data_IF_334069459906
#
_entry.id   IF_334069459906
#
_cell.length_a   1.000
_cell.length_b   1.000
_cell.length_c   1.000
_cell.angle_alpha   90.00
_cell.angle_beta   90.00
_cell.angle_gamma   90.00
#
_symmetry.space_group_name_H-M   'P 1'
#
loop_
_entity.id
_entity.type
_entity.pdbx_description
1 polymer ?
#
# COMPACT_ATOMS: atom_id res chain seq x y z
N UNK A 1 27.62 -22.89 8.61
CA UNK A 1 26.44 -22.05 7.86
C UNK A 1 25.45 -23.14 7.71
N UNK A 2 24.32 -23.01 7.35
CA UNK A 2 23.33 -23.58 7.24
C UNK A 2 22.64 -23.17 5.63
N UNK A 3 22.77 -23.11 4.75
CA UNK A 3 22.81 -22.39 3.54
C UNK A 3 21.49 -23.33 3.37
N UNK A 4 20.41 -22.94 3.12
CA UNK A 4 19.20 -23.45 3.01
C UNK A 4 19.31 -23.93 1.34
N UNK A 5 19.53 -25.34 1.01
CA UNK A 5 19.07 -25.34 -0.53
C UNK A 5 19.93 -24.99 -1.16
N UNK A 6 21.43 -26.04 -1.50
CA UNK A 6 22.36 -25.94 -2.36
C UNK A 6 22.38 -25.64 -3.55
N UNK A 7 21.26 -25.94 -4.86
CA UNK A 7 20.40 -25.86 -5.87
C UNK A 7 19.78 -24.84 -6.39
N UNK A 8 19.25 -23.62 -4.46
CA UNK A 8 18.56 -22.96 -5.46
C UNK A 8 19.27 -21.53 -6.34
N UNK A 9 18.90 -21.29 -7.02
CA UNK A 9 19.08 -20.10 -7.77
C UNK A 9 18.84 -18.84 -7.37
N UNK A 10 19.09 -17.91 -6.85
CA UNK A 10 18.42 -16.60 -6.60
C UNK A 10 18.33 -15.61 -7.61
N UNK A 11 16.70 -15.32 -7.51
CA UNK A 11 16.19 -14.52 -8.97
C UNK A 11 17.60 -13.51 -8.52
N UNK A 12 17.86 -12.70 -10.08
CA UNK A 12 18.12 -11.38 -10.23
C UNK A 12 17.17 -10.31 -10.20
N UNK A 13 18.42 -9.04 -9.06
CA UNK A 13 17.71 -7.76 -9.20
C UNK A 13 16.50 -7.47 -10.44
N UNK A 14 16.71 -7.66 -11.39
CA UNK A 14 16.06 -7.52 -13.06
C UNK A 14 14.84 -8.48 -12.89
N UNK A 15 14.66 -9.40 -12.99
CA UNK A 15 13.42 -10.84 -12.61
C UNK A 15 12.50 -10.18 -11.39
N UNK A 16 13.37 -9.65 -10.17
CA UNK A 16 12.23 -9.39 -9.49
C UNK A 16 11.60 -8.16 -9.53
N UNK A 17 12.19 -7.42 -9.96
CA UNK A 17 11.62 -6.05 -10.02
C UNK A 17 10.77 -5.85 -11.31
N UNK A 18 10.56 -6.55 -12.20
CA UNK A 18 10.18 -6.39 -13.67
C UNK A 18 9.00 -7.86 -13.80
N UNK A 19 9.41 -8.78 -12.94
CA UNK A 19 8.12 -9.80 -13.67
C UNK A 19 7.69 -9.92 -12.14
N UNK A 20 8.73 -10.22 -10.81
CA UNK A 20 7.71 -10.94 -9.56
C UNK A 20 6.89 -9.65 -9.17
N UNK A 21 7.77 -8.13 -8.59
CA UNK A 21 6.85 -6.89 -8.19
C UNK A 21 5.88 -7.17 -8.75
N UNK A 22 5.54 -6.57 -9.85
CA UNK A 22 3.96 -6.41 -10.97
C UNK A 22 3.08 -7.44 -10.33
N UNK A 23 3.37 -8.82 -10.76
CA UNK A 23 3.20 -9.49 -10.72
C UNK A 23 1.92 -10.18 -9.48
N UNK A 24 3.23 -9.98 -7.96
CA UNK A 24 2.76 -9.53 -6.75
C UNK A 24 1.63 -8.73 -6.74
N UNK A 25 1.73 -7.26 -7.37
CA UNK A 25 1.12 -6.02 -6.89
C UNK A 25 -0.37 -6.33 -7.69
N UNK A 26 -0.21 -6.96 -8.64
CA UNK A 26 -1.66 -6.92 -8.89
C UNK A 26 -2.43 -8.13 -8.34
N UNK A 27 -1.87 -9.35 -8.31
CA UNK A 27 -2.40 -10.26 -7.32
C UNK A 27 -3.30 -9.71 -6.30
N UNK A 28 -2.24 -9.01 -4.82
CA UNK A 28 -2.62 -8.35 -3.65
C UNK A 28 -3.75 -7.28 -4.30
N UNK A 29 -3.34 -6.50 -5.20
CA UNK A 29 -4.43 -5.25 -5.66
C UNK A 29 -5.78 -5.65 -5.73
N UNK A 30 -5.89 -7.23 -6.48
CA UNK A 30 -7.12 -7.93 -6.96
C UNK A 30 -7.74 -8.48 -5.94
N UNK A 31 -7.09 -8.61 -4.85
CA UNK A 31 -7.84 -9.58 -3.62
C UNK A 31 -8.14 -8.57 -2.82
N UNK A 32 -7.18 -6.98 -2.45
CA UNK A 32 -7.97 -5.96 -1.78
C UNK A 32 -8.90 -5.43 -2.01
N UNK A 33 -8.99 -5.48 -3.36
CA UNK A 33 -10.42 -4.78 -3.87
C UNK A 33 -11.26 -5.94 -3.91
N UNK A 34 -11.43 -7.29 -4.32
CA UNK A 34 -12.41 -8.50 -3.50
C UNK A 34 -12.86 -8.04 -2.17
N UNK A 35 -11.99 -7.75 -1.13
CA UNK A 35 -11.82 -7.66 0.37
C UNK A 35 -12.88 -6.48 1.03
N UNK A 36 -12.52 -5.21 0.05
CA UNK A 36 -13.75 -4.03 0.23
C UNK A 36 -15.04 -4.12 -0.54
N UNK A 37 -14.89 -4.86 -1.99
CA UNK A 37 -16.07 -4.97 -2.14
C UNK A 37 -17.45 -5.90 -1.83
N UNK A 38 -17.00 -6.64 -0.89
CA UNK A 38 -17.42 -7.39 0.01
C UNK A 38 -17.83 -6.73 0.85
N UNK A 39 -16.82 -5.81 1.59
CA UNK A 39 -17.35 -5.00 2.82
C UNK A 39 -18.47 -3.53 2.76
N UNK A 40 -18.37 -2.83 1.37
CA UNK A 40 -19.46 -2.43 1.08
C UNK A 40 -20.96 -2.02 1.23
N UNK A 41 -21.12 -3.94 1.14
CA UNK A 41 -22.44 -4.58 1.85
C UNK A 41 -22.69 -3.72 3.35
N UNK A 42 -21.76 -3.92 4.31
CA UNK A 42 -22.03 -3.76 5.58
C UNK A 42 -21.76 -1.92 5.98
N UNK A 43 -21.56 -1.26 5.00
CA UNK A 43 -21.04 0.13 4.81
C UNK A 43 -20.31 0.86 5.54
N UNK A 44 -19.48 0.25 6.23
CA UNK A 44 -17.95 0.77 7.00
C UNK A 44 -17.04 0.61 6.21
N UNK A 45 -16.65 1.72 5.40
CA UNK A 45 -15.82 2.47 5.08
C UNK A 45 -14.94 3.48 5.40
N UNK A 46 -13.99 3.80 6.36
CA UNK A 46 -13.39 4.70 6.68
C UNK A 46 -11.97 4.56 6.16
N UNK A 47 -11.59 6.20 5.67
CA UNK A 47 -10.15 6.33 5.03
C UNK A 47 -9.59 7.44 6.09
N UNK A 48 -8.13 7.27 6.27
CA UNK A 48 -7.03 7.75 6.82
C UNK A 48 -6.38 7.91 6.39
N UNK A 49 -5.71 9.21 6.33
CA UNK A 49 -4.42 9.46 5.25
C UNK A 49 -3.01 9.80 6.25
N UNK A 50 -2.03 9.74 6.19
CA UNK A 50 -0.93 10.26 6.70
C UNK A 50 -0.04 10.62 6.12
N UNK A 51 0.82 11.61 6.75
CA UNK A 51 1.82 12.36 6.14
C UNK A 51 2.76 12.45 6.43
N UNK A 52 3.98 12.23 6.08
CA UNK A 52 5.65 12.61 6.99
C UNK A 52 6.51 12.64 6.38
N UNK A 53 7.31 13.23 6.92
CA UNK A 53 9.24 13.88 6.30
C UNK A 53 10.01 12.34 6.61
N UNK A 54 10.41 11.50 5.67
CA UNK A 54 11.43 10.70 6.45
C UNK A 54 12.78 10.90 6.56
N UNK A 55 13.28 10.89 7.53
CA UNK A 55 14.01 11.60 8.17
C UNK A 55 15.40 11.01 7.49
N UNK A 56 15.52 9.86 7.18
CA UNK A 56 17.30 9.74 6.58
C UNK A 56 17.32 10.46 5.27
N UNK A 57 16.27 10.18 4.80
CA UNK A 57 16.19 11.06 2.80
C UNK A 57 15.37 12.58 2.87
N UNK A 58 14.98 12.73 4.15
CA UNK A 58 14.32 14.03 4.04
C UNK A 58 13.55 14.21 2.67
N UNK A 59 13.10 13.04 2.19
CA UNK A 59 11.66 12.93 1.37
C UNK A 59 10.07 12.79 2.29
N UNK A 60 9.18 13.98 1.41
CA UNK A 60 7.91 13.55 2.25
C UNK A 60 7.06 12.70 1.53
N UNK A 61 6.21 12.15 2.01
CA UNK A 61 5.51 10.79 1.88
C UNK A 61 3.91 11.52 2.25
N UNK A 62 3.20 10.29 1.84
CA UNK A 62 1.42 10.63 1.34
C UNK A 62 1.04 8.91 1.42
N UNK A 63 0.17 8.20 2.57
CA UNK A 63 -0.37 6.81 1.85
C UNK A 63 -2.05 7.72 2.49
N UNK A 64 -2.71 6.73 1.68
CA UNK A 64 -4.01 6.74 2.03
C UNK A 64 -4.50 4.81 2.73
N UNK A 65 -4.78 5.05 3.72
CA UNK A 65 -5.05 3.41 4.32
C UNK A 65 -6.83 3.55 4.64
N UNK A 66 -7.50 2.40 3.93
CA UNK A 66 -8.89 1.92 4.06
C UNK A 66 -8.50 1.36 5.81
N UNK A 67 -10.15 1.41 6.46
CA UNK A 67 -10.52 0.59 7.38
C UNK A 67 -11.77 0.46 7.43
N UNK A 68 -12.26 -0.96 7.71
CA UNK A 68 -13.52 -1.81 7.69
C UNK A 68 -13.77 -2.73 8.09
N UNK A 69 -15.30 -2.91 8.89
CA UNK A 69 -15.50 -4.20 9.29
C UNK A 69 -15.89 -5.51 8.40
N UNK A 70 -15.41 -6.35 8.73
CA UNK A 70 -15.51 -7.32 7.85
C UNK A 70 -16.56 -8.16 8.42
N UNK A 71 -17.36 -9.05 7.91
CA UNK A 71 -18.83 -9.83 7.98
C UNK A 71 -18.45 -10.68 9.50
N UNK A 72 -17.39 -10.86 10.34
CA UNK A 72 -16.81 -11.37 11.79
C UNK A 72 -16.89 -9.94 12.76
N UNK A 73 -17.58 -8.94 12.43
CA UNK A 73 -17.47 -7.43 12.74
C UNK A 73 -15.61 -7.61 13.29
N UNK A 74 -14.63 -7.94 12.71
CA UNK A 74 -12.90 -7.91 12.54
C UNK A 74 -12.82 -6.56 12.52
N UNK A 75 -12.06 -5.79 12.65
CA UNK A 75 -11.79 -4.34 11.76
C UNK A 75 -10.39 -4.76 11.21
N UNK A 76 -10.32 -4.54 9.84
CA UNK A 76 -9.52 -4.89 8.64
C UNK A 76 -9.22 -3.49 8.36
N UNK A 77 -7.91 -3.23 8.03
CA UNK A 77 -7.53 -1.78 6.84
C UNK A 77 -6.43 -2.37 6.05
N UNK A 78 -5.99 -1.59 5.06
CA UNK A 78 -5.06 -2.04 3.84
C UNK A 78 -4.53 -0.99 3.49
N UNK A 79 -3.39 -0.12 3.84
CA UNK A 79 -2.70 0.89 2.16
C UNK A 79 -2.95 0.89 1.19
N UNK A 80 -3.73 1.14 1.09
CA UNK A 80 -4.35 1.62 -0.76
C UNK A 80 -3.44 1.87 -1.95
N UNK A 81 -2.59 2.80 -1.36
CA UNK A 81 -2.05 4.07 -2.16
C UNK A 81 -1.00 4.65 -1.07
N UNK A 82 0.23 4.20 -1.48
CA UNK A 82 1.80 5.41 -0.80
C UNK A 82 2.69 5.73 -1.68
N UNK A 83 3.03 7.22 -1.46
CA UNK A 83 3.66 7.98 -2.61
C UNK A 83 4.51 9.20 -1.97
N UNK A 84 5.30 9.49 -2.84
CA UNK A 84 6.30 10.71 -2.71
C UNK A 84 5.13 11.49 -2.63
N UNK A 85 5.22 12.78 -1.87
CA UNK A 85 5.02 13.74 -1.49
C UNK A 85 5.94 14.96 -1.51
N UNK A 86 5.79 15.20 -3.17
CA UNK A 86 7.05 16.26 -3.83
C UNK A 86 7.38 17.58 -3.16
N UNK A 87 5.91 17.80 -2.31
CA UNK A 87 5.97 19.69 -2.34
C UNK A 87 5.92 19.51 -0.80
N UNK A 88 5.69 21.01 -0.50
CA UNK A 88 5.98 21.24 1.30
C UNK A 88 4.05 20.90 1.40
N UNK A 89 4.14 20.39 2.74
CA UNK A 89 2.98 20.24 3.40
C UNK A 89 2.05 20.89 3.68
N UNK A 90 1.77 22.02 2.96
CA UNK A 90 0.59 23.18 2.98
C UNK A 90 -0.80 22.61 2.93
N UNK A 91 -1.77 22.90 3.49
CA UNK A 91 -3.28 22.86 3.24
C UNK A 91 -3.47 22.74 1.38
N UNK A 92 -2.92 24.22 0.66
CA UNK A 92 -3.43 23.49 -0.81
C UNK A 92 -3.06 22.53 -1.27
N UNK A 93 -1.45 21.93 -0.93
CA UNK A 93 -0.71 21.06 -1.49
C UNK A 93 -1.36 19.82 -0.97
N UNK A 94 -1.73 19.51 -0.06
CA UNK A 94 -2.22 18.68 0.45
C UNK A 94 -4.06 18.58 -0.04
N UNK A 95 -4.50 19.19 -0.36
CA UNK A 95 -6.19 19.27 -0.64
C UNK A 95 -5.96 18.81 -1.78
N UNK A 96 -4.81 19.48 -2.94
CA UNK A 96 -4.34 18.86 -4.22
C UNK A 96 -4.46 17.53 -4.23
N UNK A 97 -3.24 16.78 -3.69
CA UNK A 97 -3.17 15.62 -3.60
C UNK A 97 -4.82 14.59 -2.67
N UNK A 98 -5.51 15.18 -2.49
CA UNK A 98 -6.58 14.61 -2.03
C UNK A 98 -7.58 14.65 -3.21
N UNK A 99 -7.48 15.56 -3.93
CA UNK A 99 -8.86 15.78 -5.28
C UNK A 99 -7.99 14.99 -6.19
N UNK A 100 -7.04 14.55 -6.69
CA UNK A 100 -6.26 13.70 -7.71
C UNK A 100 -7.01 12.12 -7.62
#
# INVERSE_FOLDING_TARGET
MNILKPKYQIPSRKYMSEVVIPEVYIKVKNAVRAEIAKAKAISITSITTDIWTCTNNLLGFFSYTAHWLDEEFGLQHRVLQMSHFRRPHTADNIRSVLSD
#
